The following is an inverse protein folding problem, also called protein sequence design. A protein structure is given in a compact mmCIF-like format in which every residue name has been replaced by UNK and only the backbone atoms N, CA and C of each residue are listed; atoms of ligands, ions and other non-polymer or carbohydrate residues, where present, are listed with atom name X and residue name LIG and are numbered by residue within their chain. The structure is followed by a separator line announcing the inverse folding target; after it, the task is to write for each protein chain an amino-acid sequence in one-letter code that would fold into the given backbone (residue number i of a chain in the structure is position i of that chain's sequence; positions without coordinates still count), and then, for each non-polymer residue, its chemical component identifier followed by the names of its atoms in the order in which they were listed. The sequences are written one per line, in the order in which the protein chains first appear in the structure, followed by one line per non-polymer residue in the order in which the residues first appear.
data_IF_514512064058
#
_entry.id   IF_514512064058
#
_cell.length_a   1.000
_cell.length_b   1.000
_cell.length_c   1.000
_cell.angle_alpha   90.00
_cell.angle_beta   90.00
_cell.angle_gamma   90.00
#
_symmetry.space_group_name_H-M   'P 1'
#
loop_
_entity.id
_entity.type
_entity.pdbx_description
1 polymer ?
#
# COMPACT_ATOMS: atom_id res chain seq x y z
N UNK A 1 69.66 -33.75 -30.48
CA UNK A 1 69.45 -32.87 -31.19
C UNK A 1 68.18 -32.36 -30.81
N UNK A 2 68.36 -30.94 -29.94
CA UNK A 2 67.90 -29.84 -29.88
C UNK A 2 66.19 -30.11 -29.14
N UNK A 3 65.62 -29.80 -27.60
CA UNK A 3 65.26 -29.04 -27.14
C UNK A 3 63.78 -28.82 -28.16
N UNK A 4 62.85 -28.59 -27.64
CA UNK A 4 61.72 -27.35 -27.55
C UNK A 4 61.05 -27.31 -25.95
N UNK A 5 60.70 -26.55 -25.72
CA UNK A 5 60.78 -25.70 -24.28
C UNK A 5 59.07 -25.53 -23.81
N UNK A 6 58.95 -25.20 -22.93
CA UNK A 6 57.77 -24.42 -22.32
C UNK A 6 56.05 -23.86 -22.29
N UNK A 7 55.62 -24.30 -21.48
CA UNK A 7 54.92 -24.08 -20.14
C UNK A 7 53.84 -23.19 -20.53
N UNK A 8 53.05 -22.92 -19.58
CA UNK A 8 52.11 -21.81 -18.96
C UNK A 8 50.42 -22.02 -18.53
N UNK A 9 50.48 -22.72 -17.44
CA UNK A 9 49.90 -22.46 -16.70
C UNK A 9 49.04 -20.90 -16.79
N UNK A 10 47.29 -20.83 -17.32
CA UNK A 10 46.40 -19.72 -17.12
C UNK A 10 44.94 -20.06 -16.16
N UNK A 11 45.35 -19.96 -15.14
CA UNK A 11 43.87 -19.39 -14.39
C UNK A 11 43.62 -18.13 -14.90
N UNK A 12 42.42 -18.34 -15.62
CA UNK A 12 41.36 -16.99 -15.57
C UNK A 12 39.77 -17.97 -15.15
N UNK A 13 39.66 -17.10 -14.01
CA UNK A 13 39.79 -15.95 -13.50
C UNK A 13 37.96 -15.72 -13.32
N UNK A 14 37.78 -15.85 -12.02
CA UNK A 14 36.18 -15.70 -11.63
C UNK A 14 36.13 -14.34 -12.45
N UNK A 15 34.34 -14.25 -13.19
CA UNK A 15 33.59 -13.52 -13.57
C UNK A 15 32.34 -13.76 -12.33
N UNK A 16 32.49 -13.74 -11.15
CA UNK A 16 31.46 -13.37 -10.57
C UNK A 16 30.48 -12.34 -10.86
N UNK A 17 29.21 -13.08 -11.65
CA UNK A 17 28.16 -12.24 -11.83
C UNK A 17 27.61 -11.04 -11.12
N UNK A 18 28.87 -10.13 -10.58
CA UNK A 18 28.20 -9.32 -10.11
C UNK A 18 26.72 -8.51 -11.23
N UNK A 19 25.47 -9.06 -10.27
CA UNK A 19 24.43 -8.39 -10.74
C UNK A 19 24.17 -6.92 -10.78
N UNK A 20 24.67 -6.42 -12.04
CA UNK A 20 25.22 -5.05 -12.47
C UNK A 20 24.16 -3.99 -11.50
N UNK A 21 24.32 -3.21 -11.12
CA UNK A 21 23.43 -1.80 -10.26
C UNK A 21 22.73 -1.62 -11.71
N UNK A 22 21.68 -1.61 -11.22
CA UNK A 22 20.90 -1.20 -12.82
C UNK A 22 20.81 0.38 -13.08
N UNK A 23 21.29 0.43 -14.09
CA UNK A 23 21.49 2.11 -14.93
C UNK A 23 20.72 3.10 -14.36
N UNK A 24 21.78 3.45 -13.56
CA UNK A 24 21.25 5.08 -13.05
C UNK A 24 19.71 5.94 -13.74
N UNK A 25 20.61 5.91 -15.28
CA UNK A 25 19.57 7.06 -16.23
C UNK A 25 18.24 5.69 -16.35
N UNK A 26 18.63 4.72 -16.26
CA UNK A 26 17.11 3.80 -16.93
C UNK A 26 16.39 4.10 -15.57
N UNK A 27 17.04 3.90 -14.41
CA UNK A 27 15.97 4.05 -12.65
C UNK A 27 15.07 5.41 -12.95
N UNK A 28 16.19 6.43 -13.23
CA UNK A 28 15.39 8.17 -13.13
C UNK A 28 14.27 8.19 -14.39
N UNK A 29 14.22 7.62 -15.35
CA UNK A 29 13.43 7.46 -16.74
C UNK A 29 12.01 6.90 -15.89
N UNK A 30 12.23 5.84 -15.48
CA UNK A 30 11.25 5.21 -14.89
C UNK A 30 10.48 5.82 -13.73
N UNK A 31 11.44 6.29 -12.64
CA UNK A 31 10.94 7.47 -11.43
C UNK A 31 9.52 8.40 -12.27
N UNK A 32 10.67 8.95 -13.32
CA UNK A 32 9.66 10.15 -14.10
C UNK A 32 8.85 9.74 -14.11
N UNK A 33 8.56 8.50 -15.22
CA UNK A 33 7.28 7.81 -15.94
C UNK A 33 6.57 7.63 -15.16
N UNK A 34 7.02 7.03 -13.92
CA UNK A 34 5.63 6.55 -12.90
C UNK A 34 5.17 7.75 -11.67
N UNK A 35 5.54 8.69 -11.77
CA UNK A 35 5.64 10.29 -11.40
C UNK A 35 4.51 11.08 -12.11
N UNK A 36 4.72 10.74 -13.54
CA UNK A 36 3.66 11.80 -14.37
C UNK A 36 2.79 10.85 -14.05
N UNK A 37 2.85 9.69 -14.54
CA UNK A 37 0.92 8.37 -14.15
C UNK A 37 0.14 9.20 -12.60
N UNK A 38 0.93 9.04 -11.83
CA UNK A 38 0.71 9.63 -10.19
C UNK A 38 -0.29 10.78 -10.23
N UNK A 39 1.03 11.73 -11.17
CA UNK A 39 0.20 12.98 -11.28
C UNK A 39 -1.26 13.56 -12.35
N UNK A 40 -1.17 12.19 -13.28
CA UNK A 40 -2.49 11.79 -14.26
C UNK A 40 -3.69 11.52 -13.45
N UNK A 41 -2.74 10.65 -12.66
CA UNK A 41 -4.31 10.23 -11.77
C UNK A 41 -4.72 10.92 -10.63
N UNK A 42 -4.09 11.85 -10.30
CA UNK A 42 -4.43 12.99 -9.77
C UNK A 42 -5.44 13.86 -9.97
N UNK A 43 -5.94 13.77 -11.19
CA UNK A 43 -6.42 14.99 -11.97
C UNK A 43 -8.17 13.38 -12.56
N UNK A 44 -7.92 12.59 -12.16
CA UNK A 44 -9.10 11.80 -12.96
C UNK A 44 -10.05 12.18 -11.47
N UNK A 45 -9.85 12.43 -10.42
CA UNK A 45 -11.03 12.61 -9.16
C UNK A 45 -10.39 13.91 -8.31
N UNK A 46 -9.38 14.19 -8.60
CA UNK A 46 -9.13 15.55 -7.40
C UNK A 46 -8.17 15.33 -6.57
N UNK A 47 -7.80 13.95 -5.84
CA UNK A 47 -7.12 13.48 -4.86
C UNK A 47 -7.09 11.84 -5.22
N UNK A 48 -5.69 12.02 -4.13
CA UNK A 48 -5.15 10.10 -4.65
C UNK A 48 -5.23 9.38 -3.03
N UNK A 49 -4.95 8.24 -3.06
CA UNK A 49 -5.73 7.95 -1.18
C UNK A 49 -4.27 6.57 -1.99
N UNK A 50 -3.65 5.81 -0.55
CA UNK A 50 -2.83 4.75 -0.46
C UNK A 50 -3.01 4.58 0.69
N UNK A 51 -3.65 3.37 1.10
CA UNK A 51 -3.72 2.62 2.41
C UNK A 51 -3.03 1.23 2.38
N UNK A 52 -2.29 1.07 3.96
CA UNK A 52 -1.95 -0.46 3.53
C UNK A 52 -2.83 -0.80 4.80
N UNK A 53 -2.92 -1.98 4.66
CA UNK A 53 -3.46 -3.53 5.39
C UNK A 53 -2.61 -4.16 6.07
N UNK A 54 -2.81 -4.02 7.80
CA UNK A 54 -2.08 -5.00 8.16
C UNK A 54 -2.70 -5.93 9.50
N UNK A 55 -2.26 -7.32 9.78
CA UNK A 55 -2.59 -7.56 10.89
C UNK A 55 -1.26 -7.94 11.73
N UNK A 56 -1.61 -8.16 12.99
CA UNK A 56 -0.45 -8.00 13.98
C UNK A 56 -0.94 -9.69 15.07
N UNK A 57 -0.53 -10.85 14.47
CA UNK A 57 -0.64 -12.01 14.86
C UNK A 57 0.22 -12.01 15.76
N UNK A 58 0.81 -12.88 16.73
CA UNK A 58 1.76 -13.17 18.14
C UNK A 58 3.11 -12.84 17.62
N UNK A 59 3.63 -13.28 16.43
CA UNK A 59 4.83 -13.16 15.49
C UNK A 59 5.10 -12.08 14.93
N UNK A 60 4.51 -10.63 14.96
CA UNK A 60 5.03 -9.81 14.22
C UNK A 60 3.94 -9.26 13.20
N UNK A 61 3.67 -8.04 12.61
CA UNK A 61 3.22 -7.83 12.34
C UNK A 61 3.06 -8.44 11.06
N UNK A 62 2.08 -8.17 9.77
CA UNK A 62 2.26 -8.73 8.31
C UNK A 62 1.38 -8.29 7.65
N UNK A 63 1.99 -8.23 6.21
CA UNK A 63 1.42 -7.49 4.81
C UNK A 63 -0.38 -8.36 4.75
N UNK A 64 -1.29 -7.69 4.69
CA UNK A 64 -2.50 -8.07 4.30
C UNK A 64 -3.01 -7.99 3.20
N UNK A 65 -3.04 -8.79 2.09
CA UNK A 65 -3.55 -8.63 1.02
C UNK A 65 -5.19 -8.37 0.72
N UNK A 66 -5.94 -7.56 0.44
CA UNK A 66 -7.47 -6.87 0.45
C UNK A 66 -7.36 -5.87 0.18
N UNK A 67 -9.17 -5.22 1.08
CA UNK A 67 -9.08 -4.27 0.47
C UNK A 67 -9.97 -3.58 1.32
N UNK A 68 -10.48 -2.17 1.61
CA UNK A 68 -11.19 -1.54 2.56
C UNK A 68 -12.36 -1.39 1.51
N UNK A 69 -13.61 -0.54 2.31
CA UNK A 69 -14.53 -0.25 1.42
C UNK A 69 -14.67 1.26 2.04
N UNK A 70 -14.84 2.02 1.56
CA UNK A 70 -14.93 3.27 2.01
C UNK A 70 -16.08 4.27 1.73
N UNK A 71 -16.96 4.94 2.29
CA UNK A 71 -17.87 5.60 2.10
C UNK A 71 -18.07 7.06 2.69
N UNK A 72 -18.26 8.10 1.17
CA UNK A 72 -18.22 9.57 1.92
C UNK A 72 -19.59 9.97 3.21
N UNK A 73 -19.04 10.49 4.11
CA UNK A 73 -19.82 11.20 5.15
C UNK A 73 -20.30 12.35 4.66
N UNK A 74 -21.95 12.37 4.87
CA UNK A 74 -22.79 13.42 4.56
C UNK A 74 -23.49 13.29 6.05
N UNK A 75 -23.67 14.89 6.40
CA UNK A 75 -24.33 14.80 7.61
C UNK A 75 -23.86 13.95 8.85
N UNK A 76 -22.95 13.75 9.09
CA UNK A 76 -22.04 12.99 10.25
C UNK A 76 -22.50 11.57 9.99
N UNK A 77 -23.08 10.97 9.06
CA UNK A 77 -23.51 9.54 8.52
C UNK A 77 -22.98 8.92 7.37
N UNK A 78 -22.06 7.73 7.28
CA UNK A 78 -21.92 7.18 5.70
C UNK A 78 -22.83 7.63 4.73
N UNK A 79 -22.93 8.32 3.01
CA UNK A 79 -23.88 8.56 2.52
C UNK A 79 -24.19 6.96 1.48
N UNK A 80 -25.54 7.09 1.76
CA UNK A 80 -25.73 5.56 1.23
C UNK A 80 -26.31 5.72 -0.44
N UNK A 81 -26.55 7.22 -0.33
CA UNK A 81 -26.89 7.48 -1.86
C UNK A 81 -25.65 7.35 -3.27
N UNK A 82 -24.54 7.77 -2.76
CA UNK A 82 -23.46 7.85 -3.34
C UNK A 82 -22.44 6.50 -3.33
N UNK A 83 -22.01 5.97 -4.56
CA UNK A 83 -21.39 4.80 -4.48
C UNK A 83 -20.01 4.14 -3.79
N UNK A 84 -20.05 2.86 -2.83
CA UNK A 84 -19.26 2.90 -2.21
C UNK A 84 -17.83 2.78 -3.09
N UNK A 85 -16.59 2.89 -2.53
CA UNK A 85 -15.50 3.12 -3.33
C UNK A 85 -14.31 2.13 -2.17
N UNK A 86 -14.00 0.95 -2.94
CA UNK A 86 -13.25 0.26 -2.49
C UNK A 86 -11.83 0.34 -3.10
N UNK A 87 -11.02 -0.03 -2.03
CA UNK A 87 -9.45 0.67 -2.21
C UNK A 87 -8.65 -0.35 -1.58
N UNK A 88 -7.64 -1.28 -2.21
CA UNK A 88 -6.94 -2.60 -1.97
C UNK A 88 -5.66 -1.78 -1.01
N UNK A 89 -5.72 -2.95 0.06
CA UNK A 89 -4.35 -2.32 0.55
C UNK A 89 -2.85 -2.59 -0.47
N UNK A 90 -2.58 -1.48 -0.41
CA UNK A 90 -1.28 -1.23 -0.71
C UNK A 90 0.14 -1.86 -0.18
N UNK A 91 1.47 -2.59 -0.79
CA UNK A 91 2.50 -3.32 -0.59
C UNK A 91 2.59 -2.49 0.66
N UNK A 92 3.10 -2.85 1.89
CA UNK A 92 4.23 -2.98 3.00
C UNK A 92 5.03 -3.14 2.71
N UNK A 93 6.28 -2.39 2.41
CA UNK A 93 7.53 -2.65 2.27
C UNK A 93 8.51 -2.53 3.77
N UNK A 94 8.01 -1.94 4.48
CA UNK A 94 8.90 -1.75 5.85
C UNK A 94 7.43 -1.58 6.70
N UNK A 95 7.41 -2.90 7.15
CA UNK A 95 6.37 -3.08 8.28
C UNK A 95 6.72 -2.77 9.97
N UNK A 96 5.87 -1.89 10.85
CA UNK A 96 6.41 -1.40 11.77
C UNK A 96 7.23 -3.10 13.26
N UNK A 97 6.35 -3.84 12.62
CA UNK A 97 6.73 -4.93 14.04
C UNK A 97 7.27 -5.86 12.70
N UNK A 98 8.50 -6.46 11.89
CA UNK A 98 8.26 -7.51 11.02
C UNK A 98 8.48 -8.95 11.44
N UNK A 99 7.45 -9.25 10.81
CA UNK A 99 7.63 -10.65 11.38
C UNK A 99 9.17 -11.60 10.92
N UNK A 100 10.12 -12.92 10.99
CA UNK A 100 10.44 -13.15 9.98
C UNK A 100 10.19 -13.42 8.92
N UNK A 101 9.26 -13.56 8.02
CA UNK A 101 8.65 -13.73 6.85
C UNK A 101 8.09 -13.11 6.20
N UNK A 102 8.41 -11.41 6.64
CA UNK A 102 7.78 -10.26 5.61
C UNK A 102 8.00 -10.38 4.31
N UNK A 103 7.24 -10.49 3.26
CA UNK A 103 7.01 -10.78 2.19
C UNK A 103 7.67 -9.42 1.11
N UNK A 104 7.62 -8.47 2.26
CA UNK A 104 7.94 -7.38 2.06
C UNK A 104 9.62 -7.08 1.15
N UNK A 105 10.14 -8.02 1.71
CA UNK A 105 11.54 -8.04 1.66
C UNK A 105 11.89 -9.01 0.12
N UNK A 106 10.72 -9.44 -0.57
CA UNK A 106 10.69 -10.35 -1.49
C UNK A 106 10.71 -9.59 -2.65
N UNK A 107 10.39 -8.26 -2.58
CA UNK A 107 9.97 -7.75 -3.85
C UNK A 107 10.39 -6.23 -3.74
N UNK A 108 11.22 -5.72 -4.55
CA UNK A 108 11.82 -4.51 -4.86
C UNK A 108 10.60 -3.67 -4.56
N UNK A 109 10.77 -2.42 -3.93
CA UNK A 109 9.58 -1.44 -4.13
C UNK A 109 10.37 -0.53 -5.40
N UNK A 110 9.33 -0.07 -5.95
CA UNK A 110 9.07 0.92 -7.59
C UNK A 110 8.50 1.89 -7.59
N UNK A 111 8.72 3.19 -8.19
CA UNK A 111 7.47 4.19 -8.42
C UNK A 111 6.46 3.42 -9.37
N UNK A 112 6.36 2.18 -10.39
CA UNK A 112 5.16 1.67 -10.95
C UNK A 112 4.74 0.95 -9.75
N UNK A 113 4.99 0.50 -8.58
CA UNK A 113 4.60 -0.82 -7.78
C UNK A 113 3.90 0.51 -6.81
N UNK A 114 4.39 1.64 -6.38
CA UNK A 114 3.56 2.54 -5.87
C UNK A 114 2.20 3.36 -6.11
N UNK A 115 2.69 4.07 -7.66
CA UNK A 115 1.25 4.26 -8.59
C UNK A 115 0.30 3.20 -8.77
N UNK A 116 0.38 2.21 -8.79
CA UNK A 116 -0.81 1.50 -8.99
C UNK A 116 -1.94 1.34 -7.39
N UNK A 117 -1.12 1.72 -6.62
CA UNK A 117 -1.48 1.69 -5.12
C UNK A 117 -2.14 2.78 -4.67
N UNK A 118 -1.97 3.79 -5.61
CA UNK A 118 -2.64 5.27 -5.47
C UNK A 118 -3.99 5.13 -6.45
N UNK A 119 -4.81 5.16 -5.14
CA UNK A 119 -6.23 5.24 -5.13
C UNK A 119 -6.96 6.90 -5.89
N UNK A 120 -7.45 7.07 -7.30
CA UNK A 120 -8.17 8.14 -7.24
C UNK A 120 -9.60 7.86 -6.25
N UNK A 121 -9.67 9.53 -5.69
CA UNK A 121 -10.57 9.49 -4.81
C UNK A 121 -11.13 11.16 -5.00
N UNK A 122 -12.52 11.16 -4.48
CA UNK A 122 -13.04 12.73 -5.29
C UNK A 122 -12.22 13.01 -2.84
N UNK A 123 -12.55 14.75 -3.34
CA UNK A 123 -12.02 15.23 -1.80
C UNK A 123 -13.84 15.08 -1.44
N UNK A 124 -13.45 14.80 0.78
CA UNK A 124 -14.47 14.75 1.29
C UNK A 124 -13.83 13.88 2.64
N UNK A 125 -15.07 13.58 3.48
CA UNK A 125 -14.38 13.11 4.68
C UNK A 125 -14.95 11.72 3.91
N UNK A 126 -14.32 10.28 4.88
CA UNK A 126 -14.83 9.13 4.52
C UNK A 126 -14.67 7.99 5.70
N UNK A 127 -15.55 6.98 5.97
CA UNK A 127 -15.31 6.25 6.80
C UNK A 127 -14.96 4.79 6.08
N UNK A 128 -14.34 3.77 6.80
CA UNK A 128 -14.32 2.69 6.41
C UNK A 128 -15.77 1.87 6.57
N UNK A 129 -16.32 1.35 6.08
CA UNK A 129 -17.74 0.55 6.38
C UNK A 129 -17.53 -0.86 5.97
N UNK A 130 -16.50 -1.60 5.47
CA UNK A 130 -16.20 -2.91 5.17
C UNK A 130 -15.10 -3.20 4.95
N UNK A 131 -14.19 -4.07 5.33
CA UNK A 131 -12.78 -4.61 5.06
C UNK A 131 -12.49 -6.05 5.09
N UNK A 132 -12.18 -6.50 3.63
CA UNK A 132 -11.63 -7.86 4.02
C UNK A 132 -9.86 -7.97 3.54
N UNK A 133 -9.60 -9.08 4.73
CA UNK A 133 -8.02 -9.06 4.93
C UNK A 133 -7.87 -10.68 4.92
N UNK A 134 -6.80 -10.84 3.79
CA UNK A 134 -6.06 -12.40 4.18
C UNK A 134 -4.69 -12.12 4.25
N UNK A 135 -4.30 -13.28 4.58
CA UNK A 135 -2.86 -13.55 4.77
C UNK A 135 -2.60 -14.78 5.18
N UNK A 136 -1.33 -15.48 4.09
CA UNK A 136 -1.37 -17.43 4.50
C UNK A 136 -3.03 -17.71 4.16
N UNK A 137 -3.24 -18.50 5.05
CA UNK A 137 -4.57 -19.14 5.38
C UNK A 137 -5.57 -18.43 6.04
N UNK A 138 -5.15 -17.27 6.45
CA UNK A 138 -6.86 -16.62 7.46
C UNK A 138 -7.06 -15.53 6.42
N UNK A 139 -8.20 -15.48 6.14
CA UNK A 139 -9.19 -14.14 6.19
C UNK A 139 -9.98 -13.77 7.18
N UNK A 140 -9.86 -12.35 7.58
CA UNK A 140 -10.72 -11.51 8.22
C UNK A 140 -11.62 -10.75 7.64
N UNK A 141 -12.92 -10.87 7.78
CA UNK A 141 -13.61 -10.00 6.87
C UNK A 141 -14.64 -9.26 8.39
N UNK A 142 -14.78 -8.01 8.20
CA UNK A 142 -15.76 -7.14 8.65
C UNK A 142 -16.68 -6.44 8.15
N UNK A 143 -17.92 -5.78 8.56
CA UNK A 143 -18.62 -5.31 8.15
C UNK A 143 -19.74 -5.56 7.38
N UNK A 144 -20.49 -4.82 6.65
CA UNK A 144 -22.00 -5.14 5.67
C UNK A 144 -22.04 -4.45 4.44
N UNK A 145 -20.82 -4.13 4.24
CA UNK A 145 -21.21 -2.96 2.66
C UNK A 145 -20.73 -3.90 2.08
N UNK A 146 -21.38 -5.48 1.80
CA UNK A 146 -21.16 -6.02 0.70
C UNK A 146 -21.94 -6.21 -0.32
N UNK A 147 -21.25 -5.79 -1.80
CA UNK A 147 -22.60 -6.21 -3.18
C UNK A 147 -22.97 -7.53 -3.34
N UNK A 148 -24.25 -7.59 -2.54
CA UNK A 148 -24.64 -8.67 -2.43
C UNK A 148 -24.79 -9.43 -3.98
N UNK A 149 -24.21 -10.82 -4.07
CA UNK A 149 -24.71 -11.19 -5.09
C UNK A 149 -25.96 -12.42 -5.24
N UNK A 150 -26.71 -12.11 -4.09
CA UNK A 150 -27.80 -12.80 -3.43
C UNK A 150 -28.90 -12.08 -2.94
N UNK A 151 -28.70 -11.15 -2.60
CA UNK A 151 -30.02 -10.53 -2.39
C UNK A 151 -30.35 -10.40 -0.43
N UNK A 152 -29.05 -10.69 0.03
CA UNK A 152 -29.02 -10.76 1.65
C UNK A 152 -28.21 -9.74 1.92
N UNK A 153 -29.32 -8.56 2.24
CA UNK A 153 -29.19 -7.28 2.42
C UNK A 153 -28.75 -7.35 4.14
N UNK A 154 -27.53 -6.86 4.10
CA UNK A 154 -27.16 -6.69 5.82
C UNK A 154 -27.28 -5.37 5.46
N UNK A 155 -28.99 -4.73 5.68
CA UNK A 155 -29.19 -2.99 5.36
C UNK A 155 -28.80 -2.27 6.58
N UNK A 156 -27.85 -2.09 7.26
CA UNK A 156 -27.09 -1.25 7.45
C UNK A 156 -25.47 -0.75 7.51
N UNK A 157 -25.61 0.12 6.81
CA UNK A 157 -23.95 0.28 6.35
C UNK A 157 -23.42 0.87 7.75
N UNK A 158 -22.61 1.07 8.67
CA UNK A 158 -22.50 0.63 9.83
C UNK A 158 -20.98 1.42 9.69
N UNK A 159 -20.13 2.85 10.33
CA UNK A 159 -19.04 2.59 9.87
C UNK A 159 -18.25 1.85 11.23
N UNK A 160 -17.06 1.78 11.07
CA UNK A 160 -16.31 1.15 11.84
C UNK A 160 -15.60 1.87 13.27
N UNK A 161 -15.84 1.31 14.31
CA UNK A 161 -15.62 2.16 15.23
C UNK A 161 -13.86 2.09 15.05
N UNK A 162 -13.56 3.44 16.68
CA UNK A 162 -12.09 4.06 16.57
C UNK A 162 -11.38 4.89 15.31
N UNK A 163 -10.42 4.64 14.76
CA UNK A 163 -9.78 5.52 13.86
C UNK A 163 -10.64 4.80 12.46
N UNK A 164 -11.47 4.99 12.23
CA UNK A 164 -11.72 4.19 11.29
C UNK A 164 -12.98 5.35 9.76
N UNK A 165 -12.29 6.90 10.30
CA UNK A 165 -12.19 7.76 9.16
C UNK A 165 -10.85 8.76 8.70
N UNK A 166 -11.27 9.15 7.13
CA UNK A 166 -10.13 10.30 6.98
C UNK A 166 -10.64 11.18 6.09
N UNK A 167 -10.08 12.47 6.14
CA UNK A 167 -10.32 13.48 5.55
C UNK A 167 -9.51 14.30 4.21
N UNK A 168 -9.77 14.13 3.10
CA UNK A 168 -8.66 14.25 1.97
C UNK A 168 -9.23 15.44 1.74
N UNK A 169 -8.57 16.47 1.06
CA UNK A 169 -8.63 17.71 0.08
C UNK A 169 -8.21 18.03 -0.77
N UNK A 170 -8.98 18.63 -1.90
CA UNK A 170 -8.51 18.78 -2.89
C UNK A 170 -6.90 19.05 -3.38
N UNK A 171 -6.41 17.99 -4.80
CA UNK A 171 -5.30 18.16 -4.89
C UNK A 171 -4.46 17.06 -4.08
N UNK A 172 -4.70 17.18 -3.12
CA UNK A 172 -3.80 16.17 -2.15
C UNK A 172 -3.82 14.61 -2.22
N UNK A 173 -2.12 14.15 -2.17
CA UNK A 173 -1.91 12.67 -2.64
C UNK A 173 -1.62 12.33 -1.19
N UNK A 174 -2.55 11.35 -0.28
CA UNK A 174 -2.91 11.34 1.05
C UNK A 174 -2.14 9.67 0.81
N UNK A 175 -0.97 9.74 1.41
CA UNK A 175 -0.28 8.40 2.33
C UNK A 175 -1.06 8.44 3.77
N UNK A 176 -2.41 7.29 3.80
CA UNK A 176 -2.85 7.57 5.06
C UNK A 176 -2.02 6.10 6.39
N UNK A 177 -1.11 5.66 5.61
CA UNK A 177 -0.69 4.80 6.46
C UNK A 177 -0.48 3.62 6.57
N UNK A 178 -0.74 2.61 7.79
CA UNK A 178 -1.30 1.54 8.04
C UNK A 178 -2.47 1.74 8.59
N UNK A 179 -3.26 0.49 8.62
CA UNK A 179 -4.42 0.44 9.55
C UNK A 179 -4.51 -1.37 9.57
N UNK A 180 -5.12 -1.79 10.68
CA UNK A 180 -5.09 -2.73 11.43
C UNK A 180 -6.50 -2.90 12.12
N UNK A 181 -7.03 -4.06 11.46
CA UNK A 181 -8.50 -4.20 12.21
C UNK A 181 -8.14 -4.96 13.57
N UNK A 182 -9.34 -4.59 14.02
CA UNK A 182 -9.71 -5.21 15.84
C UNK A 182 -10.54 -5.05 16.03
N UNK A 183 -11.29 -5.50 17.35
CA UNK A 183 -12.56 -5.35 17.68
C UNK A 183 -13.40 -7.03 17.39
N UNK A 184 -14.84 -7.32 17.29
CA UNK A 184 -15.07 -8.34 17.14
C UNK A 184 -15.95 -8.24 15.39
N UNK A 185 -16.29 -9.46 15.29
CA UNK A 185 -17.15 -9.17 13.56
C UNK A 185 -18.54 -8.07 13.61
N UNK A 186 -18.91 -8.05 15.14
CA UNK A 186 -20.33 -7.53 15.41
C UNK A 186 -19.87 -5.80 15.83
N UNK A 187 -18.85 -5.60 16.17
CA UNK A 187 -18.18 -4.26 16.82
C UNK A 187 -16.65 -4.30 15.89
N UNK A 188 -16.71 -4.30 14.80
CA UNK A 188 -15.29 -3.70 14.15
C UNK A 188 -14.79 -2.86 14.20
N UNK A 189 -13.25 -2.48 14.45
CA UNK A 189 -12.39 -1.33 14.73
C UNK A 189 -11.66 -1.27 13.81
N UNK A 190 -10.94 0.09 13.52
CA UNK A 190 -9.99 0.54 12.71
C UNK A 190 -9.01 0.77 14.05
N UNK A 191 -7.65 0.50 13.78
CA UNK A 191 -6.08 0.90 14.64
C UNK A 191 -5.88 1.50 13.82
N UNK A 192 -5.49 2.68 13.66
CA UNK A 192 -4.84 3.80 12.32
C UNK A 192 -3.49 4.43 13.07
N UNK A 193 -2.41 3.84 11.96
CA UNK A 193 -1.04 3.99 12.63
C UNK A 193 -0.44 5.15 11.13
N UNK A 194 0.62 6.14 11.30
CA UNK A 194 1.11 6.67 9.97
C UNK A 194 2.26 5.70 9.81
N UNK A 195 3.08 6.20 8.02
CA UNK A 195 3.86 5.25 7.41
C UNK A 195 5.04 5.25 8.77
N UNK A 196 5.79 4.47 8.44
CA UNK A 196 6.99 3.99 9.09
C UNK A 196 7.77 5.19 8.66
N UNK A 197 9.28 5.79 9.52
CA UNK A 197 10.08 6.58 8.74
C UNK A 197 10.62 5.75 7.08
N UNK A 198 11.15 4.43 8.06
CA UNK A 198 10.94 3.69 6.95
C UNK A 198 10.63 3.37 5.67
N UNK A 199 9.73 3.53 6.04
CA UNK A 199 8.49 3.34 4.54
C UNK A 199 8.74 4.70 3.39
N UNK A 200 8.83 5.97 4.45
CA UNK A 200 9.05 7.26 4.09
C UNK A 200 10.23 7.30 3.52
N UNK A 201 11.00 6.92 3.69
CA UNK A 201 12.78 7.38 2.97
C UNK A 201 12.33 5.90 1.87
N UNK A 202 11.73 5.11 1.57
CA UNK A 202 11.78 4.08 0.46
C UNK A 202 11.42 5.11 -0.13
N UNK A 203 9.97 5.38 0.21
CA UNK A 203 8.96 6.35 -0.78
C UNK A 203 9.85 7.22 -1.41
N UNK A 204 10.87 8.24 -0.81
CA UNK A 204 11.67 9.34 -1.49
C UNK A 204 12.67 8.79 -2.12
N UNK A 205 13.19 7.34 -1.90
CA UNK A 205 14.28 7.15 -2.57
C UNK A 205 13.50 7.02 -4.17
N UNK A 206 12.63 5.91 -4.06
CA UNK A 206 12.00 5.64 -5.29
C UNK A 206 11.19 6.26 -5.91
N UNK A 207 10.39 7.48 -5.72
CA UNK A 207 9.81 8.38 -6.43
C UNK A 207 9.98 10.13 -5.58
N UNK A 208 10.93 10.03 -6.03
CA UNK A 208 11.88 11.90 -5.26
C UNK A 208 10.58 12.57 -5.97
N UNK A 209 10.34 12.86 -7.39
CA UNK A 209 9.59 13.86 -8.11
C UNK A 209 8.33 14.15 -7.20
N UNK A 210 7.37 13.05 -6.84
CA UNK A 210 6.17 13.06 -6.26
C UNK A 210 6.08 13.36 -4.63
N UNK A 211 6.76 12.23 -3.88
CA UNK A 211 7.18 12.19 -2.27
C UNK A 211 6.75 14.15 -1.83
N UNK A 212 7.44 15.44 -2.14
CA UNK A 212 7.36 16.44 -1.93
C UNK A 212 6.02 16.58 -1.78
N UNK A 213 5.31 15.90 -2.35
CA UNK A 213 3.59 16.60 -2.57
C UNK A 213 2.75 15.34 -1.64
N UNK A 214 2.92 14.05 -1.28
CA UNK A 214 2.20 13.05 -0.84
C UNK A 214 2.35 13.96 0.86
N UNK A 215 0.55 14.61 1.30
CA UNK A 215 0.38 14.33 2.96
C UNK A 215 0.33 12.73 3.66
N UNK A 216 1.48 12.52 4.50
CA UNK A 216 1.57 11.55 5.10
C UNK A 216 0.66 11.90 6.52
N UNK A 217 -0.22 11.27 6.68
CA UNK A 217 -1.15 10.73 7.74
C UNK A 217 -1.68 9.48 8.39
N UNK A 218 -2.61 9.40 8.91
CA UNK A 218 -3.15 8.32 9.33
C UNK A 218 -5.36 8.30 9.52
N UNK A 219 -5.89 7.04 9.39
CA UNK A 219 -7.41 7.31 9.91
C UNK A 219 -7.20 7.77 11.13
N UNK A 220 -8.23 8.55 11.46
CA UNK A 220 -8.48 9.38 12.75
C UNK A 220 -9.81 8.97 13.33
N UNK A 221 -11.06 9.42 14.30
CA UNK A 221 -12.07 9.24 14.60
C UNK A 221 -12.80 10.53 13.84
#
# INVERSE_FOLDING_TARGET
MRLKTIGAWWVIGLLAGCAGTPDPAKVAAQQHEGSAEILADLKKKGSLLLVRMVDSPFLGDVNCDGYITLRKINAGKPDETEPPLSVGSAAAYRLQNPNKLSLGQLFSATVQRYERWFVPIAPGRYAVTYASCHYGNTTIEAGGDQDGLFGRTFSYVRPFGGDSTITIGQGQIVDAGYIRLAGTRSDPRVVGSEATPAERDLMKSVMPEVYPSITFTKFGS
#
